data_IF_012624460560
#
_entry.id   IF_012624460560
#
_cell.length_a   1.000
_cell.length_b   1.000
_cell.length_c   1.000
_cell.angle_alpha   90.00
_cell.angle_beta   90.00
_cell.angle_gamma   90.00
#
_symmetry.space_group_name_H-M   'P 1'
#
loop_
_entity.id
_entity.type
_entity.pdbx_description
1 polymer ?
#
# COMPACT_ATOMS: atom_id res chain seq x y z
N UNK A 1 -1.39 13.71 10.05
CA UNK A 1 -0.69 14.16 9.40
C UNK A 1 -0.30 12.52 8.75
N UNK A 2 0.15 12.91 7.15
CA UNK A 2 0.41 11.35 6.68
C UNK A 2 1.74 11.17 6.80
N UNK A 3 1.62 9.67 7.48
CA UNK A 3 3.42 9.09 7.64
C UNK A 3 3.73 8.23 6.87
N UNK A 4 2.68 8.37 5.67
CA UNK A 4 3.42 7.34 4.22
C UNK A 4 2.45 7.36 3.52
N UNK A 5 3.31 7.71 1.83
CA UNK A 5 2.29 7.62 0.85
C UNK A 5 3.48 7.09 -0.11
N UNK A 6 3.00 5.77 -0.82
CA UNK A 6 3.62 5.61 -2.04
C UNK A 6 2.80 4.92 -2.97
N UNK A 7 3.28 5.37 -4.45
CA UNK A 7 3.29 5.03 -5.48
C UNK A 7 4.85 3.57 -6.00
N UNK A 8 3.74 2.03 -6.39
CA UNK A 8 4.43 1.38 -7.07
C UNK A 8 3.24 0.27 -8.34
N UNK A 9 4.78 0.07 -8.45
CA UNK A 9 3.51 -0.92 -9.81
C UNK A 9 3.56 -2.35 -9.21
N UNK A 10 2.40 -2.75 -10.15
CA UNK A 10 2.08 -4.16 -9.19
C UNK A 10 3.01 -4.98 -9.54
N UNK A 11 4.08 -4.86 -10.34
CA UNK A 11 5.40 -5.72 -10.74
C UNK A 11 6.38 -5.46 -9.50
N UNK A 12 6.27 -4.69 -8.36
CA UNK A 12 6.69 -4.50 -7.50
C UNK A 12 7.82 -3.25 -7.26
N UNK A 13 8.00 -2.44 -8.33
CA UNK A 13 8.61 -1.82 -8.47
C UNK A 13 8.62 -0.09 -7.70
N UNK A 14 8.84 -0.01 -6.71
CA UNK A 14 8.65 1.34 -6.26
C UNK A 14 9.09 2.74 -7.59
N UNK A 15 8.17 3.79 -7.41
CA UNK A 15 8.26 4.73 -8.38
C UNK A 15 7.84 5.73 -7.58
N UNK A 16 7.90 6.70 -6.59
CA UNK A 16 7.77 7.51 -5.34
C UNK A 16 7.02 6.67 -4.15
N UNK A 17 7.88 7.45 -3.15
CA UNK A 17 7.81 7.10 -2.23
C UNK A 17 8.30 8.42 -0.64
N UNK A 18 7.09 8.93 -0.45
CA UNK A 18 6.96 9.99 0.95
C UNK A 18 7.28 9.23 2.12
N UNK A 19 7.80 9.53 3.05
CA UNK A 19 7.95 8.71 4.08
C UNK A 19 7.91 9.83 5.60
N UNK A 20 7.30 10.25 6.15
CA UNK A 20 7.58 11.04 7.67
C UNK A 20 8.15 10.36 8.56
N UNK A 21 9.37 10.99 8.83
CA UNK A 21 9.94 10.12 9.83
C UNK A 21 10.91 8.93 9.61
N UNK A 22 11.28 8.28 10.33
CA UNK A 22 12.32 7.13 10.61
C UNK A 22 11.68 5.27 10.42
N UNK A 23 10.19 5.84 10.67
CA UNK A 23 9.35 4.30 11.51
C UNK A 23 9.54 3.30 9.71
N UNK A 24 9.73 2.17 9.89
CA UNK A 24 9.53 1.08 8.99
C UNK A 24 8.12 0.80 9.08
N UNK A 25 7.62 1.10 7.70
CA UNK A 25 6.13 0.27 6.63
C UNK A 25 6.61 -0.82 6.18
N UNK A 26 7.76 -1.60 6.18
CA UNK A 26 7.70 -2.70 5.38
C UNK A 26 6.77 -3.69 5.61
N UNK A 27 6.50 -3.85 6.71
CA UNK A 27 6.18 -5.05 7.13
C UNK A 27 4.74 -5.04 7.30
N UNK A 28 4.09 -3.84 7.12
CA UNK A 28 2.54 -3.74 6.90
C UNK A 28 2.20 -3.57 5.16
N UNK A 29 3.00 -2.84 4.77
CA UNK A 29 2.55 -3.48 3.22
C UNK A 29 2.91 -4.26 2.63
N UNK A 30 3.99 -5.52 2.79
CA UNK A 30 4.10 -6.49 2.63
C UNK A 30 2.85 -7.59 3.04
N UNK A 31 2.37 -7.24 4.22
CA UNK A 31 1.08 -7.65 4.50
C UNK A 31 -0.22 -7.33 4.11
N UNK A 32 0.00 -6.05 3.42
CA UNK A 32 -0.95 -5.57 2.60
C UNK A 32 -1.12 -6.55 1.11
N UNK A 33 -0.10 -6.05 0.90
CA UNK A 33 0.15 -7.19 -0.49
C UNK A 33 -0.12 -8.26 -0.90
N UNK A 34 0.27 -9.25 0.51
CA UNK A 34 0.16 -10.51 0.51
C UNK A 34 -1.25 -10.84 0.98
N UNK A 35 -2.51 -10.16 1.03
CA UNK A 35 -3.92 -10.48 2.53
C UNK A 35 -4.91 -10.02 1.21
N UNK A 36 -4.54 -9.15 0.65
CA UNK A 36 -5.49 -7.96 -0.03
C UNK A 36 -5.21 -7.55 -1.77
N UNK A 37 -3.71 -7.83 -2.13
CA UNK A 37 -3.43 -7.54 -3.66
C UNK A 37 -3.37 -9.01 -4.29
N UNK A 38 -2.72 -9.89 -3.71
CA UNK A 38 -2.77 -11.27 -3.78
C UNK A 38 -3.73 -12.11 -4.00
N UNK A 39 -5.11 -11.65 -3.02
CA UNK A 39 -6.04 -12.52 -2.97
C UNK A 39 -7.21 -12.03 -3.58
N UNK A 40 -7.02 -10.73 -4.48
CA UNK A 40 -7.95 -10.04 -5.25
C UNK A 40 -8.91 -9.63 -4.52
N UNK A 41 -9.04 -9.38 -3.15
CA UNK A 41 -9.85 -8.73 -2.40
C UNK A 41 -10.69 -7.53 -3.13
N UNK A 42 -10.71 -7.25 -3.88
CA UNK A 42 -11.62 -5.93 -4.31
C UNK A 42 -12.59 -5.16 -3.91
N UNK A 43 -13.11 -5.57 -2.90
CA UNK A 43 -14.64 -4.89 -2.08
C UNK A 43 -13.75 -3.93 -1.53
N UNK A 44 -12.98 -3.51 -0.63
CA UNK A 44 -12.58 -2.95 0.44
C UNK A 44 -11.27 -1.73 0.02
N UNK A 45 -11.10 -0.87 0.26
CA UNK A 45 -10.39 0.30 0.15
C UNK A 45 -9.14 0.63 1.16
N UNK A 46 -9.55 0.02 2.23
CA UNK A 46 -8.53 -0.04 3.62
C UNK A 46 -8.55 -1.17 4.36
N UNK A 47 -7.15 -1.57 4.81
CA UNK A 47 -6.58 -2.28 5.40
C UNK A 47 -5.91 -2.41 6.78
N UNK A 48 -6.44 -2.72 7.99
CA UNK A 48 -5.85 -2.29 9.04
C UNK A 48 -5.01 -3.50 9.72
N UNK A 49 -3.82 -3.01 9.69
CA UNK A 49 -2.84 -3.76 10.50
C UNK A 49 -2.33 -3.26 11.70
N UNK A 50 -2.40 -4.60 12.75
CA UNK A 50 -1.68 -3.19 14.22
C UNK A 50 -2.92 -2.06 14.60
N UNK A 51 -1.70 -0.66 15.00
CA UNK A 51 -2.04 0.78 14.63
C UNK A 51 -2.68 1.37 13.45
N UNK A 52 -1.97 0.91 12.41
CA UNK A 52 -2.02 1.33 11.53
C UNK A 52 -3.21 1.30 10.74
N UNK A 53 -3.62 2.05 10.06
CA UNK A 53 -4.71 1.97 9.03
C UNK A 53 -3.98 2.49 7.67
N UNK A 54 -4.04 1.82 6.64
CA UNK A 54 -3.17 1.79 5.47
C UNK A 54 -5.03 2.11 4.81
N UNK A 55 -4.94 3.26 4.05
CA UNK A 55 -5.79 3.00 2.68
C UNK A 55 -5.08 2.86 0.95
N UNK A 56 -5.79 2.48 0.35
CA UNK A 56 -5.19 2.06 -1.16
C UNK A 56 -5.83 2.14 -2.20
N UNK A 57 -5.60 2.08 -3.07
CA UNK A 57 -5.79 2.59 -4.70
C UNK A 57 -5.66 1.86 -5.66
N UNK A 58 -6.13 0.84 -6.52
CA UNK A 58 -5.50 0.19 -7.77
C UNK A 58 -6.07 0.85 -8.78
N UNK A 59 -5.03 1.28 -9.94
CA UNK A 59 -5.23 1.16 -10.99
C UNK A 59 -4.82 0.30 -12.19
N UNK A 60 -6.00 -0.31 -12.69
CA UNK A 60 -5.71 -1.49 -13.50
C UNK A 60 -5.44 -1.42 -15.04
N UNK A 61 -5.59 -0.09 -15.23
CA UNK A 61 -5.25 0.17 -16.70
C UNK A 61 -3.66 0.49 -16.92
N UNK A 62 -3.09 1.18 -15.37
CA UNK A 62 -1.82 1.54 -15.99
C UNK A 62 -0.89 0.38 -14.68
N UNK A 63 -1.39 -0.62 -13.97
CA UNK A 63 -0.62 -1.47 -13.33
C UNK A 63 -0.45 -0.96 -11.96
N UNK A 64 -0.63 -0.02 -11.32
CA UNK A 64 -0.27 1.12 -10.19
C UNK A 64 -0.80 0.31 -9.08
N UNK A 65 -0.43 0.93 -7.75
CA UNK A 65 -0.77 0.48 -6.29
C UNK A 65 -0.83 1.96 -5.94
N UNK A 66 -2.03 2.80 -5.07
CA UNK A 66 -1.21 3.54 -4.46
C UNK A 66 -1.50 3.40 -3.20
N UNK A 67 -0.47 3.99 -1.74
CA UNK A 67 -1.13 3.57 -0.39
C UNK A 67 -0.88 4.98 0.56
N UNK A 68 -1.64 5.31 1.10
CA UNK A 68 -1.67 6.04 2.38
C UNK A 68 -2.22 5.57 3.78
#
# INVERSE_FOLDING_TARGET
>A
MIELFTIFGKGGIVLWCFQEGGQLFTDSINQLIREVLMQERGNTTVFKHNDLTIKYKLDNEFELVFIV
#
